data_IF_167567764292
#
_entry.id   IF_167567764292
#
_cell.length_a   1.000
_cell.length_b   1.000
_cell.length_c   1.000
_cell.angle_alpha   90.00
_cell.angle_beta   90.00
_cell.angle_gamma   90.00
#
_symmetry.space_group_name_H-M   'P 1'
#
loop_
_entity.id
_entity.type
_entity.pdbx_description
1 polymer ?
#
# COMPACT_ATOMS: atom_id res chain seq x y z
N UNK A 1 15.68 4.20 20.50
CA UNK A 1 15.16 2.79 19.95
C UNK A 1 16.29 2.79 18.70
N UNK A 2 15.91 3.45 17.35
CA UNK A 2 16.38 3.51 16.22
C UNK A 2 17.80 4.45 16.14
N UNK A 3 17.57 5.66 17.10
CA UNK A 3 18.83 6.43 16.64
C UNK A 3 19.89 5.87 17.48
N UNK A 4 19.57 4.89 18.53
CA UNK A 4 20.70 3.96 19.27
C UNK A 4 21.19 3.22 17.89
N UNK A 5 20.39 2.60 16.98
CA UNK A 5 21.06 1.36 16.09
C UNK A 5 21.35 2.48 15.03
N UNK A 6 21.41 3.37 14.72
CA UNK A 6 22.12 4.20 13.52
C UNK A 6 23.22 4.99 13.73
N UNK A 7 23.48 4.97 14.84
CA UNK A 7 24.58 5.19 15.49
C UNK A 7 25.85 4.07 16.35
N UNK A 8 25.16 2.67 16.44
CA UNK A 8 25.96 2.22 16.41
C UNK A 8 26.31 1.73 15.11
N UNK A 9 25.23 1.42 14.23
CA UNK A 9 25.70 0.54 12.84
C UNK A 9 26.75 1.90 12.00
N UNK A 10 26.88 2.94 12.10
CA UNK A 10 27.05 4.14 11.36
C UNK A 10 26.24 3.89 10.24
N UNK A 11 24.93 4.01 10.59
CA UNK A 11 23.77 4.28 9.38
C UNK A 11 22.81 5.40 9.37
N UNK A 12 22.56 5.87 7.93
CA UNK A 12 21.84 7.41 7.99
C UNK A 12 20.49 6.82 7.69
N UNK A 13 19.53 7.76 9.01
CA UNK A 13 18.02 7.31 9.03
C UNK A 13 17.29 8.06 8.06
N UNK A 14 16.12 7.78 7.60
CA UNK A 14 15.51 8.05 6.55
C UNK A 14 14.10 7.37 7.52
N UNK A 15 13.04 8.61 7.51
CA UNK A 15 11.34 8.76 8.34
C UNK A 15 10.86 8.67 7.40
N UNK A 16 9.34 8.04 7.07
CA UNK A 16 8.73 8.04 5.81
C UNK A 16 7.66 8.18 6.37
N UNK A 17 6.98 8.92 6.29
CA UNK A 17 5.58 9.00 6.75
C UNK A 17 4.30 9.13 5.43
N UNK A 18 4.13 7.97 5.47
CA UNK A 18 3.02 7.50 4.28
C UNK A 18 1.92 8.04 3.74
N UNK A 19 1.19 9.22 5.01
CA UNK A 19 0.18 10.27 4.71
C UNK A 19 0.74 11.40 3.96
N UNK A 20 1.90 11.67 3.67
CA UNK A 20 2.42 12.14 2.91
C UNK A 20 2.52 12.66 1.63
N UNK A 21 2.88 11.12 1.29
CA UNK A 21 3.09 10.49 -0.22
C UNK A 21 1.83 10.53 -1.20
N UNK A 22 2.04 11.07 -1.93
CA UNK A 22 1.01 11.21 -2.83
C UNK A 22 0.48 9.66 -3.25
N UNK A 23 1.44 9.08 -3.94
CA UNK A 23 1.01 7.85 -4.63
C UNK A 23 2.13 6.88 -4.57
N UNK A 24 1.79 5.56 -5.52
CA UNK A 24 3.45 4.78 -5.04
C UNK A 24 4.31 5.04 -5.96
N UNK A 25 4.28 5.74 -7.49
CA UNK A 25 5.44 6.06 -7.64
C UNK A 25 6.12 7.23 -7.25
N UNK A 26 5.22 8.20 -6.15
CA UNK A 26 6.62 9.16 -5.38
C UNK A 26 6.99 7.94 -3.81
N UNK A 27 6.72 7.23 -3.40
CA UNK A 27 7.07 5.95 -2.40
C UNK A 27 8.05 5.28 -2.96
N UNK A 28 7.92 4.59 -4.29
CA UNK A 28 9.00 4.15 -5.18
C UNK A 28 10.03 4.93 -5.27
N UNK A 29 10.17 6.48 -5.77
CA UNK A 29 11.08 7.37 -5.27
C UNK A 29 11.65 7.08 -4.21
N UNK A 30 11.09 7.29 -3.70
CA UNK A 30 11.69 7.68 -2.42
C UNK A 30 12.43 6.70 -1.34
N UNK A 31 12.29 5.38 -1.62
CA UNK A 31 13.05 4.14 -1.26
C UNK A 31 13.85 3.94 -1.91
N UNK A 32 13.95 4.15 -3.41
CA UNK A 32 15.31 3.89 -3.80
C UNK A 32 16.50 5.00 -3.63
N UNK A 33 15.90 6.31 -3.75
CA UNK A 33 16.63 7.40 -2.99
C UNK A 33 17.01 7.21 -1.69
N UNK A 34 17.48 6.26 -1.36
CA UNK A 34 18.21 6.19 0.02
C UNK A 34 19.67 5.59 -0.13
N UNK A 35 20.73 6.18 0.55
CA UNK A 35 21.48 5.51 0.82
C UNK A 35 22.05 4.17 1.04
N UNK A 36 23.29 3.81 0.99
CA UNK A 36 23.42 2.28 0.73
C UNK A 36 23.89 1.41 2.07
N UNK A 37 24.08 2.51 2.72
CA UNK A 37 23.95 1.97 4.67
C UNK A 37 22.56 2.91 5.57
N UNK A 38 21.73 2.39 5.27
CA UNK A 38 20.75 3.14 5.98
C UNK A 38 19.61 2.34 6.98
N UNK A 39 18.95 2.83 7.57
CA UNK A 39 17.91 2.55 8.09
C UNK A 39 17.00 3.04 7.94
N UNK A 40 15.73 2.84 7.03
CA UNK A 40 14.44 3.00 6.82
C UNK A 40 13.42 3.18 7.74
N UNK A 41 12.70 4.00 8.20
CA UNK A 41 11.35 4.07 8.97
C UNK A 41 10.05 4.24 8.50
N UNK A 42 9.15 3.36 8.57
CA UNK A 42 7.86 3.77 8.10
C UNK A 42 7.03 3.64 9.05
N UNK A 43 6.45 4.42 9.97
CA UNK A 43 5.80 5.43 10.80
C UNK A 43 4.31 4.71 10.45
N UNK A 44 3.32 4.38 11.45
CA UNK A 44 1.71 4.34 11.62
C UNK A 44 1.08 3.51 10.49
N UNK A 45 1.99 2.39 9.73
CA UNK A 45 1.83 1.81 8.60
C UNK A 45 0.29 0.93 8.94
N UNK A 46 -1.10 1.00 9.91
CA UNK A 46 -2.05 0.74 10.46
C UNK A 46 -2.97 1.85 10.00
N UNK A 47 -2.29 3.09 10.56
CA UNK A 47 -3.42 4.39 10.39
C UNK A 47 -3.03 4.90 9.31
N UNK A 48 -2.18 5.42 8.28
CA UNK A 48 -1.90 5.56 6.76
C UNK A 48 -1.94 5.09 5.39
N UNK A 49 -2.64 3.48 5.58
CA UNK A 49 -2.84 2.40 5.19
C UNK A 49 -4.19 2.57 4.94
N UNK A 50 -5.72 3.02 4.20
CA UNK A 50 -6.74 2.57 4.03
C UNK A 50 -6.92 1.05 4.05
N UNK A 51 -6.50 -0.28 4.41
CA UNK A 51 -6.36 -1.13 4.29
C UNK A 51 -7.69 -1.91 4.74
N UNK A 52 -8.00 -1.53 5.66
CA UNK A 52 -9.54 -2.29 6.71
C UNK A 52 -10.95 -1.47 5.73
N UNK A 53 -10.68 -0.62 5.31
CA UNK A 53 -12.41 0.33 4.58
C UNK A 53 -12.31 -0.91 3.56
N UNK A 54 -11.66 -0.86 2.59
CA UNK A 54 -11.61 -1.94 1.07
C UNK A 54 -12.39 -2.83 1.51
N UNK A 55 -11.73 -3.48 2.09
CA UNK A 55 -12.70 -5.50 2.00
C UNK A 55 -13.96 -5.63 2.70
N UNK A 56 -14.30 -4.48 3.84
CA UNK A 56 -15.41 -4.31 3.78
C UNK A 56 -16.53 -3.33 3.08
N UNK A 57 -16.15 -2.93 2.00
CA UNK A 57 -16.76 -2.43 0.61
C UNK A 57 -16.72 -3.19 -0.28
N UNK A 58 -15.86 -4.01 -0.60
CA UNK A 58 -15.90 -5.42 -1.69
C UNK A 58 -16.39 -6.45 -0.96
N UNK A 59 -16.57 -6.80 0.47
CA UNK A 59 -18.11 -7.74 0.34
C UNK A 59 -19.05 -7.57 0.73
N UNK A 60 -19.20 -5.91 1.00
CA UNK A 60 -21.19 -5.37 0.48
C UNK A 60 -21.11 -5.56 -0.98
N UNK A 61 -20.18 -5.15 -1.66
CA UNK A 61 -20.30 -4.77 -3.92
C UNK A 61 -20.39 -6.81 -4.13
N UNK A 62 -19.85 -7.49 -3.26
CA UNK A 62 -20.26 -9.04 -3.71
C UNK A 62 -21.21 -9.76 -3.24
N UNK A 63 -21.69 -9.18 -2.38
CA UNK A 63 -23.07 -9.76 -1.20
C UNK A 63 -24.65 -8.69 -2.19
N UNK A 64 -24.26 -7.62 -2.71
CA UNK A 64 -25.37 -7.37 -3.40
C UNK A 64 -25.43 -7.48 -4.88
N UNK A 65 -23.72 -8.09 -5.64
CA UNK A 65 -24.37 -8.73 -6.56
C UNK A 65 -25.03 -10.04 -6.42
N UNK A 66 -24.73 -11.15 -5.67
CA UNK A 66 -25.55 -12.21 -4.97
C UNK A 66 -26.68 -11.86 -4.71
N UNK A 67 -27.57 -10.88 -4.61
CA UNK A 67 -28.68 -10.81 -4.37
C UNK A 67 -29.51 -10.37 -5.53
N UNK A 68 -28.46 -9.53 -6.34
CA UNK A 68 -29.23 -9.67 -7.65
C UNK A 68 -29.12 -10.83 -9.02
N UNK A 69 -28.11 -11.46 -8.96
CA UNK A 69 -28.32 -12.88 -9.37
C UNK A 69 -29.31 -13.54 -9.61
N UNK A 70 -30.00 -13.92 -8.48
CA UNK A 70 -31.12 -14.86 -7.76
C UNK A 70 -32.43 -14.08 -8.27
N UNK A 71 -32.40 -12.59 -9.16
CA UNK A 71 -33.58 -12.40 -9.57
C UNK A 71 -33.79 -11.93 -10.97
N UNK A 72 -32.68 -13.00 -12.02
CA UNK A 72 -32.94 -12.91 -13.26
C UNK A 72 -32.60 -14.28 -13.60
N UNK A 73 -32.87 -15.06 -13.31
CA UNK A 73 -33.38 -16.69 -14.03
C UNK A 73 -34.73 -16.29 -14.61
N UNK A 74 -34.76 -16.31 -15.65
CA UNK A 74 -36.24 -16.41 -17.08
C UNK A 74 -35.93 -14.85 -17.67
N UNK A 75 -34.92 -15.37 -18.94
CA UNK A 75 -34.71 -14.81 -20.01
C UNK A 75 -33.32 -14.43 -20.93
N UNK A 76 -33.09 -15.80 -21.69
CA UNK A 76 -31.84 -15.56 -22.09
C UNK A 76 -31.70 -14.61 -23.51
N UNK A 77 -30.10 -14.27 -23.32
CA UNK A 77 -29.44 -13.88 -24.52
C UNK A 77 -27.70 -13.72 -24.53
N UNK A 78 -27.39 -13.69 -25.40
CA UNK A 78 -25.76 -13.36 -25.06
C UNK A 78 -25.38 -12.33 -25.92
N UNK A 79 -24.44 -11.72 -25.17
CA UNK A 79 -23.65 -10.15 -25.25
C UNK A 79 -22.55 -9.54 -24.71
N UNK A 80 -21.23 -10.08 -24.87
CA UNK A 80 -20.11 -9.77 -24.77
C UNK A 80 -19.64 -8.28 -24.85
N UNK A 81 -19.97 -7.53 -24.07
CA UNK A 81 -19.18 -6.10 -23.76
C UNK A 81 -19.15 -5.67 -22.59
N UNK A 82 -17.28 -5.84 -22.51
CA UNK A 82 -16.58 -5.50 -21.26
C UNK A 82 -16.73 -4.16 -21.21
N UNK A 83 -17.68 -2.95 -20.98
CA UNK A 83 -17.70 -1.56 -21.11
C UNK A 83 -17.95 -1.03 -19.41
N UNK A 84 -16.14 -1.78 -18.85
CA UNK A 84 -16.17 -0.46 -17.73
C UNK A 84 -16.06 1.26 -17.69
N UNK A 85 -17.34 1.45 -17.43
CA UNK A 85 -17.45 2.63 -17.74
C UNK A 85 -16.57 3.65 -16.14
N UNK A 86 -15.42 3.83 -16.48
CA UNK A 86 -15.19 4.21 -14.89
C UNK A 86 -15.53 6.00 -15.74
N UNK A 87 -16.72 6.49 -14.86
CA UNK A 87 -16.99 7.70 -14.70
C UNK A 87 -16.00 8.22 -13.58
N UNK A 88 -15.97 9.79 -13.48
CA UNK A 88 -15.11 10.47 -12.95
C UNK A 88 -15.56 10.89 -11.65
N UNK A 89 -15.04 10.70 -10.33
CA UNK A 89 -15.13 11.66 -9.85
C UNK A 89 -13.62 11.84 -9.14
N UNK A 90 -13.42 13.31 -10.02
CA UNK A 90 -12.03 14.09 -9.46
C UNK A 90 -11.52 14.14 -7.90
N UNK A 91 -11.23 12.62 -7.07
CA UNK A 91 -9.93 12.43 -6.23
C UNK A 91 -8.88 12.41 -6.44
N UNK A 92 -7.91 13.45 -6.35
CA UNK A 92 -7.00 13.13 -6.31
C UNK A 92 -6.38 12.34 -5.08
N UNK A 93 -6.88 11.04 -5.26
CA UNK A 93 -7.10 9.69 -4.10
C UNK A 93 -5.16 10.13 -4.34
N UNK A 94 -4.69 10.30 -3.08
CA UNK A 94 -3.43 9.92 -2.46
C UNK A 94 -4.06 8.34 -1.81
N UNK A 95 -3.16 7.80 -2.81
CA UNK A 95 -3.80 6.24 -2.82
C UNK A 95 -2.17 5.29 -2.49
N UNK A 96 -1.48 5.52 -1.52
CA UNK A 96 -0.30 4.23 -1.45
C UNK A 96 -1.49 2.74 -1.08
N UNK A 97 -1.21 1.90 -1.48
CA UNK A 97 -1.05 1.02 -0.73
C UNK A 97 -0.05 -0.22 -0.14
N UNK A 98 -0.79 -0.95 0.97
CA UNK A 98 0.45 -1.73 1.38
C UNK A 98 1.04 -2.59 0.28
N UNK A 99 -0.06 -3.37 -0.60
CA UNK A 99 0.14 -3.99 -1.60
C UNK A 99 1.22 -3.32 -2.37
N UNK A 100 1.62 -2.02 -2.62
CA UNK A 100 2.38 -1.45 -3.59
C UNK A 100 3.72 -1.75 -2.63
N UNK A 101 3.75 -0.99 -1.41
CA UNK A 101 5.01 -0.76 -0.29
C UNK A 101 5.63 -2.00 -0.48
N UNK A 102 4.94 -3.32 -0.32
CA UNK A 102 5.88 -4.41 -0.05
C UNK A 102 6.15 -4.77 -1.85
N UNK A 103 5.60 -4.57 -2.66
CA UNK A 103 6.29 -5.16 -4.03
C UNK A 103 7.78 -4.10 -4.09
N UNK A 104 7.14 -2.83 -3.40
CA UNK A 104 8.66 -1.91 -4.17
C UNK A 104 9.72 -2.36 -2.77
N UNK A 105 9.84 -2.68 -1.60
CA UNK A 105 10.06 -3.42 -0.36
C UNK A 105 10.72 -4.96 -1.04
N UNK A 106 10.38 -6.01 -1.83
CA UNK A 106 10.43 -7.11 -2.45
C UNK A 106 11.25 -7.03 -3.53
N UNK A 107 11.19 -5.46 -4.27
CA UNK A 107 12.37 -5.29 -5.64
C UNK A 107 13.23 -4.64 -5.44
N UNK A 108 13.45 -3.81 -3.99
CA UNK A 108 14.73 -3.64 -3.24
C UNK A 108 15.81 -4.63 -2.85
N UNK A 109 15.07 -5.34 -2.43
CA UNK A 109 15.58 -6.54 -2.15
C UNK A 109 16.32 -7.26 -2.57
N UNK A 110 15.47 -7.53 -3.95
CA UNK A 110 16.37 -8.69 -5.47
C UNK A 110 17.65 -7.36 -6.00
N UNK A 111 17.44 -6.24 -5.98
CA UNK A 111 17.78 -5.30 -6.39
C UNK A 111 19.47 -4.79 -5.69
N UNK A 112 19.27 -5.07 -4.48
CA UNK A 112 20.45 -4.64 -2.93
C UNK A 112 21.77 -5.45 -3.30
N UNK A 113 22.11 -5.89 -4.18
CA UNK A 113 23.56 -6.38 -4.69
C UNK A 113 25.08 -5.15 -4.03
N UNK A 114 25.26 -5.20 -2.85
CA UNK A 114 25.90 -4.32 -2.06
C UNK A 114 25.33 -3.16 -1.28
N UNK A 115 24.04 -3.26 -1.30
CA UNK A 115 23.19 -2.15 -0.02
C UNK A 115 22.86 -2.92 1.09
N UNK A 116 23.24 -2.14 2.21
CA UNK A 116 22.84 -2.98 3.40
C UNK A 116 21.84 -1.92 4.01
N UNK A 117 20.41 -2.06 3.93
CA UNK A 117 19.50 -1.87 4.16
C UNK A 117 18.61 -1.90 5.21
N UNK A 118 17.87 -1.46 6.73
CA UNK A 118 17.44 -2.24 7.40
C UNK A 118 16.36 -1.41 7.19
N UNK A 119 14.66 -2.26 7.41
CA UNK A 119 13.20 -1.48 6.94
C UNK A 119 13.18 -1.65 8.15
N UNK A 120 11.86 -0.51 8.79
CA UNK A 120 11.53 -0.61 10.68
C UNK A 120 9.99 -0.28 10.60
N UNK A 121 9.26 -0.99 10.82
CA UNK A 121 7.78 -0.66 10.58
C UNK A 121 7.53 -0.34 12.01
N UNK A 122 7.08 0.64 12.46
CA UNK A 122 6.04 0.64 13.43
C UNK A 122 4.53 1.05 13.56
N UNK A 123 3.69 0.92 14.57
CA UNK A 123 2.73 0.57 14.37
C UNK A 123 2.29 1.41 15.89
N UNK A 124 1.38 2.42 15.90
CA UNK A 124 0.77 2.96 17.51
C UNK A 124 -0.51 2.05 18.22
N UNK A 125 -0.85 1.20 17.09
CA UNK A 125 -1.99 0.25 17.46
C UNK A 125 -1.96 -0.72 18.65
N UNK A 126 -2.01 -0.40 19.49
CA UNK A 126 -2.41 -1.44 20.97
C UNK A 126 -3.68 -2.20 21.62
N UNK A 127 -4.65 -2.50 20.92
CA UNK A 127 -5.77 -2.85 21.62
C UNK A 127 -5.69 -3.94 22.06
N UNK A 128 -6.08 -4.40 23.71
CA UNK A 128 -6.38 -5.24 24.64
C UNK A 128 -7.10 -5.97 24.18
#
# INVERSE_FOLDING_TARGET
MIVAMSNLLDYDVYDIELTAVKNNGELRKLLQNTTDKCIIVIEDIDCSLNLTGKLKKEKKKKKKKKKMKKKKSESDSDSDSDTSTDSDSNDEKIKVTLSGLLNFIDGLWSAACGKERIIVFSTTMWTN
#
